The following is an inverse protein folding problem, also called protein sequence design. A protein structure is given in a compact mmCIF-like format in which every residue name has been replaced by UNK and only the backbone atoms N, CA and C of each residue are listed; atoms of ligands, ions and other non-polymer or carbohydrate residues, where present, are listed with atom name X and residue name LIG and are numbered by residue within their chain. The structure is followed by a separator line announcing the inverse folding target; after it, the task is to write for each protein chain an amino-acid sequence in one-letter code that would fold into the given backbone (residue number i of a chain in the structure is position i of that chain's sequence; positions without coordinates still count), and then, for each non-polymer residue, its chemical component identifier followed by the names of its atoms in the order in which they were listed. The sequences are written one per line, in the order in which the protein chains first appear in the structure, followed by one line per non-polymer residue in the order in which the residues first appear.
data_IF_021058222485
#
_entry.id   IF_021058222485
#
_cell.length_a   1.000
_cell.length_b   1.000
_cell.length_c   1.000
_cell.angle_alpha   90.00
_cell.angle_beta   90.00
_cell.angle_gamma   90.00
#
_symmetry.space_group_name_H-M   'P 1'
#
loop_
_entity.id
_entity.type
_entity.pdbx_description
1 polymer ?
#
# COMPACT_ATOMS: atom_id res chain seq x y z
N UNK A 1 3.96 -4.96 5.06
CA UNK A 1 4.23 -4.92 3.75
C UNK A 1 5.86 -4.37 4.28
N UNK A 2 7.10 -4.19 3.68
CA UNK A 2 8.12 -4.03 3.76
C UNK A 2 9.11 -4.56 2.51
N UNK A 3 9.53 -3.24 2.09
CA UNK A 3 10.26 -2.76 0.53
C UNK A 3 11.93 -3.35 1.19
N UNK A 4 12.36 -4.60 1.02
CA UNK A 4 13.64 -5.37 1.23
C UNK A 4 14.44 -4.82 -0.22
N UNK A 5 13.54 -3.76 -1.41
CA UNK A 5 14.56 -4.11 -2.37
C UNK A 5 15.48 -2.54 -2.48
N UNK A 6 16.34 -2.57 -3.84
CA UNK A 6 17.12 -1.35 -3.81
C UNK A 6 15.99 -0.31 -4.65
N UNK A 7 14.73 -0.70 -4.79
CA UNK A 7 14.01 0.23 -5.74
C UNK A 7 13.10 0.99 -5.02
N UNK A 8 12.03 2.13 -5.52
CA UNK A 8 11.01 2.35 -4.93
C UNK A 8 9.88 0.83 -5.24
N UNK A 9 8.91 0.87 -4.12
CA UNK A 9 8.09 0.26 -4.34
C UNK A 9 6.40 1.23 -4.58
N UNK A 10 5.66 0.63 -5.51
CA UNK A 10 3.97 0.96 -5.47
C UNK A 10 3.48 0.07 -4.62
N UNK A 11 2.24 0.79 -3.93
CA UNK A 11 1.40 -0.47 -2.96
C UNK A 11 0.38 0.61 -3.48
N UNK A 12 -0.89 -0.25 -4.01
CA UNK A 12 -1.86 -0.15 -4.87
C UNK A 12 -3.38 -0.60 -3.65
N UNK A 13 -4.09 0.64 -3.55
CA UNK A 13 -5.26 -0.71 -2.59
C UNK A 13 -6.55 -0.26 -2.78
N UNK A 14 -7.02 -1.09 -3.61
CA UNK A 14 -8.05 -1.78 -4.08
C UNK A 14 -9.16 -1.47 -3.40
N UNK A 15 -10.44 -1.51 -3.56
CA UNK A 15 -10.95 -0.70 -5.17
C UNK A 15 -11.06 0.55 -5.16
N UNK A 16 -10.00 1.77 -3.76
CA UNK A 16 -10.45 3.04 -4.12
C UNK A 16 -9.26 3.50 -5.01
N UNK A 17 -8.35 2.82 -6.06
CA UNK A 17 -7.43 3.44 -6.60
C UNK A 17 -6.35 4.11 -6.08
N UNK A 18 -6.09 4.08 -4.74
CA UNK A 18 -4.63 4.86 -4.01
C UNK A 18 -3.57 4.30 -4.01
N UNK A 19 -2.94 5.19 -3.92
CA UNK A 19 -1.34 4.40 -4.23
C UNK A 19 -0.08 5.20 -3.49
N UNK A 20 0.70 4.73 -2.75
CA UNK A 20 1.67 4.78 -2.10
C UNK A 20 2.66 3.88 -2.29
N UNK A 21 4.01 4.72 -1.93
CA UNK A 21 5.10 4.78 -2.54
C UNK A 21 6.74 4.29 -1.50
N UNK A 22 6.67 3.34 -1.27
CA UNK A 22 7.69 3.01 -0.32
C UNK A 22 9.42 3.30 -0.62
N UNK A 23 10.09 3.68 -0.10
CA UNK A 23 11.47 3.97 -0.67
C UNK A 23 12.16 2.50 0.06
N UNK A 24 13.64 1.82 -0.91
CA UNK A 24 14.43 0.98 0.33
C UNK A 24 14.23 1.13 1.34
N UNK A 25 14.12 0.05 2.36
CA UNK A 25 14.10 -0.30 3.70
C UNK A 25 12.62 0.76 4.62
N UNK A 26 11.56 1.19 3.89
CA UNK A 26 10.30 1.62 3.99
C UNK A 26 9.37 0.42 4.77
N UNK A 27 8.52 0.44 5.53
CA UNK A 27 7.37 -0.58 5.77
C UNK A 27 6.08 0.26 5.60
N UNK A 28 4.88 -0.22 5.11
CA UNK A 28 3.04 0.03 5.26
C UNK A 28 3.16 -1.04 5.75
N UNK A 29 1.72 -0.45 6.87
CA UNK A 29 0.99 -1.34 7.48
C UNK A 29 -0.81 -0.88 6.59
N UNK A 30 -1.39 -1.65 6.01
CA UNK A 30 -2.99 -1.49 5.56
C UNK A 30 -3.57 -2.41 6.69
N UNK A 31 -4.55 -0.90 7.63
CA UNK A 31 -5.77 -1.61 8.31
C UNK A 31 -7.15 -1.46 7.94
N UNK A 32 -7.78 -2.12 8.22
CA UNK A 32 -9.25 -2.21 7.83
C UNK A 32 -9.89 -2.75 8.80
N UNK A 33 -11.61 -2.37 8.99
CA UNK A 33 -12.46 -2.68 9.95
C UNK A 33 -12.55 -4.10 9.94
N UNK A 34 -12.10 -4.82 8.70
CA UNK A 34 -12.72 -6.53 9.11
C UNK A 34 -11.57 -7.22 9.76
N UNK A 35 -12.54 -8.40 10.39
CA UNK A 35 -11.71 -8.86 11.55
C UNK A 35 -10.95 -9.86 10.31
N UNK A 36 -9.82 -11.02 11.04
CA UNK A 36 -8.96 -11.77 10.55
C UNK A 36 -9.71 -12.27 9.66
N UNK A 37 -10.89 -13.25 10.42
CA UNK A 37 -11.77 -14.49 9.75
C UNK A 37 -12.50 -14.50 8.87
N UNK A 38 -12.69 -12.77 7.93
CA UNK A 38 -13.10 -12.47 7.00
C UNK A 38 -12.24 -12.57 5.99
N UNK A 39 -11.14 -12.98 6.21
CA UNK A 39 -10.01 -12.57 4.77
C UNK A 39 -10.35 -11.21 4.50
N UNK A 40 -9.46 -10.39 5.30
CA UNK A 40 -10.00 -9.11 5.08
C UNK A 40 -9.04 -8.38 3.77
N UNK A 41 -7.71 -9.16 3.16
CA UNK A 41 -7.16 -8.97 2.28
C UNK A 41 -6.71 -9.75 1.32
N UNK A 42 -7.13 -9.78 -0.07
CA UNK A 42 -5.97 -10.20 -1.14
C UNK A 42 -4.66 -9.47 -1.42
N UNK A 43 -3.90 -10.15 -1.60
CA UNK A 43 -2.36 -9.85 -1.81
C UNK A 43 -1.86 -9.93 -3.64
N UNK A 44 -1.68 -9.44 -4.03
CA UNK A 44 -1.29 -9.54 -5.63
C UNK A 44 0.52 -9.02 -5.78
N UNK A 45 1.84 -9.85 -5.77
CA UNK A 45 2.98 -9.01 -6.00
C UNK A 45 3.39 -9.53 -7.65
N UNK A 46 3.28 -8.20 -8.04
CA UNK A 46 3.29 -7.92 -9.43
C UNK A 46 5.06 -7.11 -10.27
N UNK A 47 5.41 -7.20 -10.92
CA UNK A 47 6.61 -6.36 -11.45
C UNK A 47 6.61 -4.85 -11.73
N UNK A 48 5.43 -4.29 -10.97
CA UNK A 48 5.14 -2.73 -10.82
C UNK A 48 5.11 -2.53 -9.76
N UNK A 49 4.43 -3.66 -8.82
CA UNK A 49 4.89 -3.46 -7.10
C UNK A 49 3.54 -4.51 -6.84
N UNK A 50 2.99 -3.85 -5.70
CA UNK A 50 1.70 -4.67 -4.70
C UNK A 50 0.57 -4.19 -4.39
N UNK A 51 -0.60 -5.02 -4.94
CA UNK A 51 -1.87 -4.86 -5.23
C UNK A 51 -2.28 -5.40 -3.75
N UNK A 52 -3.13 -4.38 -2.99
CA UNK A 52 -3.80 -4.82 -1.52
C UNK A 52 -5.22 -4.39 -1.98
N UNK A 53 -6.10 -5.51 -2.54
CA UNK A 53 -7.49 -5.57 -1.85
C UNK A 53 -8.41 -5.90 -1.06
N UNK A 54 -8.80 -5.18 -0.86
CA UNK A 54 -9.60 -4.93 0.64
C UNK A 54 -10.87 -5.36 0.07
N UNK A 55 -11.28 -6.40 1.09
CA UNK A 55 -12.62 -7.37 0.98
C UNK A 55 -13.63 -6.99 2.11
N UNK A 56 -14.59 -6.97 1.54
CA UNK A 56 -15.84 -6.80 2.46
C UNK A 56 -16.40 -4.96 2.40
N UNK A 57 -15.87 -4.16 1.14
CA UNK A 57 -15.97 -3.04 0.81
C UNK A 57 -16.55 -2.20 2.53
N UNK A 58 -15.46 -2.66 3.48
CA UNK A 58 -14.42 -1.83 4.43
C UNK A 58 -13.69 -0.48 4.14
N UNK A 59 -13.51 0.56 4.43
CA UNK A 59 -12.73 1.72 4.70
C UNK A 59 -11.23 1.04 4.87
N UNK A 60 -9.94 1.63 3.93
CA UNK A 60 -8.89 1.47 4.46
C UNK A 60 -8.17 2.34 4.81
N UNK A 61 -7.02 2.17 5.74
CA UNK A 61 -5.92 3.21 5.63
C UNK A 61 -4.52 2.67 5.92
N UNK A 62 -3.51 3.80 5.43
CA UNK A 62 -1.97 3.02 5.38
C UNK A 62 -1.72 3.55 6.42
N UNK A 63 -0.57 2.79 6.77
CA UNK A 63 0.53 3.45 7.95
C UNK A 63 2.07 3.17 7.46
N UNK A 64 2.70 4.14 8.40
CA UNK A 64 3.77 3.90 8.26
C UNK A 64 4.46 3.02 9.63
N UNK A 65 5.31 2.73 9.62
CA UNK A 65 6.21 2.04 10.86
C UNK A 65 6.12 2.68 12.29
N UNK A 66 5.70 4.25 12.17
CA UNK A 66 5.63 4.96 13.63
C UNK A 66 4.03 5.03 13.96
N UNK A 67 3.30 4.41 13.20
CA UNK A 67 1.75 4.90 13.05
C UNK A 67 1.23 6.11 12.62
N UNK A 68 1.91 6.22 11.39
CA UNK A 68 1.57 7.84 10.82
C UNK A 68 0.98 7.53 9.79
N UNK A 69 -0.39 8.27 9.37
CA UNK A 69 -1.30 7.92 8.19
C UNK A 69 -0.31 7.79 6.96
N UNK A 70 -0.36 7.46 6.29
CA UNK A 70 0.25 7.64 4.52
C UNK A 70 -0.84 8.14 3.84
N UNK A 71 -0.70 9.23 3.22
CA UNK A 71 -1.97 9.62 2.26
C UNK A 71 -1.75 8.98 0.95
N UNK A 72 -2.81 8.69 0.23
CA UNK A 72 -2.89 8.88 -1.54
C UNK A 72 -1.71 9.92 -2.16
N UNK A 73 -0.57 8.88 -2.97
CA UNK A 73 0.20 9.87 -3.84
C UNK A 73 1.76 10.15 -2.82
N UNK A 74 1.48 9.68 -1.63
CA UNK A 74 2.85 9.74 -0.83
C UNK A 74 3.61 9.03 -1.33
N UNK A 75 5.29 9.93 -1.81
CA UNK A 75 6.57 10.04 -2.43
C UNK A 75 6.00 9.32 -3.66
N UNK A 76 4.75 9.55 -4.43
CA UNK A 76 4.88 9.40 -6.15
C UNK A 76 6.14 9.79 -6.86
N UNK A 77 6.51 9.03 -7.81
CA UNK A 77 7.60 9.50 -8.67
C UNK A 77 6.67 11.18 -9.55
N UNK A 78 7.78 11.65 -9.45
CA UNK A 78 7.08 12.55 -10.13
C UNK A 78 6.75 12.45 -11.70
N UNK A 79 6.02 12.52 -12.82
CA UNK A 79 5.78 12.12 -13.87
C UNK A 79 7.49 12.82 -14.54
N UNK A 80 7.98 12.06 -15.28
CA UNK A 80 9.00 12.52 -15.62
C UNK A 80 8.72 13.41 -16.20
N UNK A 81 9.05 14.94 -16.34
CA UNK A 81 9.28 15.68 -17.31
C UNK A 81 10.62 14.96 -18.01
N UNK A 82 10.29 14.06 -19.04
CA UNK A 82 11.43 13.69 -19.91
C UNK A 82 11.29 14.29 -21.19
#
# INVERSE_FOLDING_TARGET
MSNETSNMVCLWVEPWGTDHWMRPGEEFTVVTEAEPEQSPFNLVVHDQGITVWVNAGHDAEVFDKNGGVVPCGHQRPAEGSG
#
